data_IF_113161500206
#
_entry.id   IF_113161500206
#
_cell.length_a   1.000
_cell.length_b   1.000
_cell.length_c   1.000
_cell.angle_alpha   90.00
_cell.angle_beta   90.00
_cell.angle_gamma   90.00
#
_symmetry.space_group_name_H-M   'P 1'
#
loop_
_entity.id
_entity.type
_entity.pdbx_description
1 polymer ?
#
# COMPACT_ATOMS: atom_id res chain seq x y z
N UNK A 1 53.74 -11.73 42.37
CA UNK A 1 52.92 -12.72 41.43
C UNK A 1 51.21 -11.62 41.53
N UNK A 2 50.75 -11.82 42.45
CA UNK A 2 49.59 -11.28 43.03
C UNK A 2 49.36 -9.98 41.87
N UNK A 3 50.37 -9.01 42.50
CA UNK A 3 50.02 -7.52 41.93
C UNK A 3 50.07 -6.96 40.30
N UNK A 4 50.50 -7.88 39.89
CA UNK A 4 50.33 -7.76 38.23
C UNK A 4 49.25 -7.93 37.23
N UNK A 5 48.46 -9.57 37.95
CA UNK A 5 47.35 -9.76 38.08
C UNK A 5 46.07 -8.62 37.82
N UNK A 6 46.35 -8.27 39.37
CA UNK A 6 45.27 -6.73 39.70
C UNK A 6 45.47 -5.60 38.65
N UNK A 7 46.88 -5.45 38.55
CA UNK A 7 47.18 -4.24 37.97
C UNK A 7 46.51 -4.69 36.27
N UNK A 8 46.64 -5.81 35.68
CA UNK A 8 46.37 -6.03 34.44
C UNK A 8 44.79 -6.04 34.65
N UNK A 9 44.19 -6.59 35.46
CA UNK A 9 42.51 -6.12 35.65
C UNK A 9 41.83 -5.30 35.71
N UNK A 10 42.45 -3.91 36.47
CA UNK A 10 42.43 -2.43 36.08
C UNK A 10 42.31 -1.88 35.20
N UNK A 11 43.82 -2.73 34.25
CA UNK A 11 44.25 -1.74 32.73
C UNK A 11 42.84 -2.09 32.19
N UNK A 12 42.49 -3.35 32.28
CA UNK A 12 41.81 -4.08 31.14
C UNK A 12 39.67 -3.32 31.42
N UNK A 13 39.47 -3.39 32.29
CA UNK A 13 38.37 -2.23 32.70
C UNK A 13 38.36 -1.11 32.57
N UNK A 14 39.26 -0.26 32.51
CA UNK A 14 39.47 1.25 32.37
C UNK A 14 39.80 1.37 30.93
N UNK A 15 40.10 0.16 30.01
CA UNK A 15 40.23 0.28 28.22
C UNK A 15 38.76 -0.10 28.09
N UNK A 16 38.00 -0.74 28.86
CA UNK A 16 36.53 -0.95 28.96
C UNK A 16 35.45 0.47 28.63
N UNK A 17 36.03 1.04 29.97
CA UNK A 17 35.16 2.64 30.04
C UNK A 17 35.69 3.53 29.36
N UNK A 18 37.20 3.57 29.02
CA UNK A 18 37.71 4.38 27.61
C UNK A 18 36.62 4.00 26.24
N UNK A 19 36.72 3.10 26.21
CA UNK A 19 36.21 2.39 24.83
C UNK A 19 34.42 3.14 24.89
N UNK A 20 33.93 3.13 25.76
CA UNK A 20 32.68 3.15 26.15
C UNK A 20 32.46 4.92 26.08
N UNK A 21 33.45 5.71 26.53
CA UNK A 21 33.39 6.81 26.33
C UNK A 21 33.42 7.55 24.68
N UNK A 22 34.53 6.74 24.56
CA UNK A 22 34.92 7.31 22.87
C UNK A 22 33.52 6.75 21.92
N UNK A 23 32.55 5.90 22.13
CA UNK A 23 32.11 5.21 21.54
C UNK A 23 30.51 6.20 21.75
N UNK A 24 30.63 6.15 22.74
CA UNK A 24 29.10 7.99 23.23
C UNK A 24 29.59 9.14 22.39
N UNK A 25 31.13 9.80 22.00
CA UNK A 25 31.25 10.97 21.81
C UNK A 25 30.83 10.49 19.97
N UNK A 26 31.53 9.70 19.48
CA UNK A 26 31.13 9.20 18.09
C UNK A 26 29.78 9.01 17.66
N UNK A 27 29.04 8.21 18.96
CA UNK A 27 27.36 8.71 18.24
C UNK A 27 26.92 9.53 18.44
N UNK A 28 27.51 10.55 19.26
CA UNK A 28 27.05 11.96 19.57
C UNK A 28 27.46 12.64 18.16
N UNK A 29 29.03 12.54 17.76
CA UNK A 29 28.74 13.37 16.80
C UNK A 29 28.27 12.77 15.05
N UNK A 30 27.87 11.64 15.76
CA UNK A 30 27.11 11.34 14.27
C UNK A 30 25.92 11.52 14.33
N UNK A 31 24.70 11.76 15.68
CA UNK A 31 23.73 12.58 15.52
C UNK A 31 24.16 13.86 15.26
N UNK A 32 24.47 14.69 15.78
CA UNK A 32 24.73 16.03 15.20
C UNK A 32 25.24 15.84 13.70
N UNK A 33 25.91 15.51 12.95
CA UNK A 33 26.21 15.69 11.75
C UNK A 33 24.98 15.16 10.86
N UNK A 34 24.04 13.79 11.50
CA UNK A 34 22.96 13.55 11.08
C UNK A 34 21.81 14.81 11.16
N UNK A 35 21.97 15.03 12.19
CA UNK A 35 20.97 16.55 12.47
C UNK A 35 20.84 17.60 11.46
N UNK A 36 22.33 17.71 11.08
CA UNK A 36 22.58 18.90 10.14
C UNK A 36 22.42 18.61 8.74
N UNK A 37 21.87 17.33 8.33
CA UNK A 37 21.88 16.57 6.93
C UNK A 37 23.06 16.29 6.10
N UNK A 38 24.56 16.20 6.64
CA UNK A 38 25.45 16.20 6.50
C UNK A 38 26.18 14.95 6.48
N UNK A 39 25.26 13.82 7.10
CA UNK A 39 25.96 12.60 7.45
C UNK A 39 26.27 11.67 5.87
N UNK A 40 27.46 11.74 5.51
CA UNK A 40 27.63 10.90 4.78
C UNK A 40 26.85 9.06 4.88
N UNK A 41 26.08 8.31 4.49
CA UNK A 41 25.92 7.67 4.26
C UNK A 41 25.30 6.88 3.24
N UNK A 42 25.53 5.53 2.68
CA UNK A 42 25.22 5.04 1.47
C UNK A 42 23.74 5.83 0.87
N UNK A 43 23.12 5.79 -0.51
CA UNK A 43 22.46 6.73 -0.82
C UNK A 43 21.77 5.61 -1.76
N UNK A 44 20.36 5.77 -1.82
CA UNK A 44 19.83 4.71 -3.02
C UNK A 44 20.19 4.95 -4.17
N UNK A 45 19.69 4.07 -5.00
CA UNK A 45 20.29 4.02 -6.45
C UNK A 45 19.91 5.63 -7.02
N UNK A 46 20.37 5.65 -8.02
CA UNK A 46 19.61 7.14 -8.68
C UNK A 46 20.52 8.62 -8.08
N UNK A 47 20.72 8.50 -6.85
CA UNK A 47 21.24 9.71 -5.99
C UNK A 47 22.43 9.54 -6.04
N UNK A 48 23.39 11.12 -5.99
CA UNK A 48 24.96 10.64 -6.07
C UNK A 48 25.25 11.73 -4.97
N UNK A 49 26.17 11.95 -4.80
CA UNK A 49 26.58 12.83 -3.25
C UNK A 49 27.25 13.81 -4.67
N UNK A 50 27.13 15.02 -4.30
CA UNK A 50 27.87 15.99 -4.55
C UNK A 50 29.31 16.41 -3.69
N UNK A 51 29.54 17.96 -4.25
CA UNK A 51 31.33 17.96 -3.60
C UNK A 51 31.10 18.58 -2.10
N UNK A 52 29.78 18.98 -2.14
CA UNK A 52 29.56 19.93 -0.62
C UNK A 52 29.24 18.87 0.31
N UNK A 53 29.67 19.13 1.58
CA UNK A 53 28.90 18.35 2.66
C UNK A 53 27.39 18.50 2.93
N UNK A 54 27.19 17.28 2.90
CA UNK A 54 25.48 16.44 2.48
C UNK A 54 24.59 16.91 1.25
N UNK A 55 25.52 17.54 0.37
CA UNK A 55 24.61 17.82 -0.85
C UNK A 55 24.42 16.28 -1.37
N UNK A 56 23.23 16.10 -1.89
CA UNK A 56 22.52 14.98 -2.93
C UNK A 56 22.31 15.62 -4.11
N UNK A 57 22.52 14.81 -4.82
CA UNK A 57 21.96 15.11 -6.38
C UNK A 57 21.26 14.20 -7.10
N UNK A 58 20.63 14.27 -8.21
CA UNK A 58 20.13 12.84 -9.32
C UNK A 58 21.44 12.38 -9.55
N UNK A 59 21.26 11.13 -9.83
CA UNK A 59 22.34 10.73 -10.92
C UNK A 59 22.71 10.71 -12.54
N UNK A 60 23.86 11.21 -12.89
CA UNK A 60 23.90 12.21 -14.30
C UNK A 60 23.71 11.73 -15.54
N UNK A 61 24.12 10.01 -15.26
CA UNK A 61 23.02 9.53 -15.88
C UNK A 61 21.71 9.36 -16.20
N UNK A 62 21.26 9.87 -17.54
CA UNK A 62 19.76 10.13 -17.70
C UNK A 62 18.97 8.87 -17.79
N UNK A 63 19.87 7.70 -18.50
CA UNK A 63 19.19 6.55 -18.22
C UNK A 63 18.26 5.66 -16.94
N UNK A 64 19.44 6.02 -15.82
CA UNK A 64 19.29 5.72 -14.35
C UNK A 64 17.88 6.64 -13.90
N UNK A 65 18.18 7.78 -14.20
CA UNK A 65 17.09 8.94 -13.91
C UNK A 65 15.63 8.10 -14.75
N UNK A 66 15.43 8.30 -15.90
CA UNK A 66 14.45 8.08 -16.75
C UNK A 66 13.95 6.25 -16.40
N UNK A 67 14.69 5.73 -15.67
CA UNK A 67 14.28 3.99 -14.91
C UNK A 67 13.46 4.58 -13.49
N UNK A 68 14.06 4.73 -12.41
CA UNK A 68 13.65 5.51 -11.52
C UNK A 68 11.94 6.25 -12.13
N UNK A 69 12.10 7.15 -12.39
CA UNK A 69 10.54 8.02 -13.15
C UNK A 69 10.00 6.99 -13.61
N UNK A 70 10.19 5.85 -14.21
CA UNK A 70 9.33 5.10 -14.68
C UNK A 70 8.31 4.18 -14.00
N UNK A 71 9.10 3.63 -12.51
CA UNK A 71 8.91 3.42 -11.33
C UNK A 71 7.38 4.13 -10.84
N UNK A 72 7.96 5.49 -10.70
CA UNK A 72 6.79 6.30 -10.05
C UNK A 72 5.89 6.31 -11.11
N UNK A 73 6.00 6.87 -12.31
CA UNK A 73 4.76 7.26 -13.49
C UNK A 73 4.11 6.06 -13.51
N UNK A 74 4.43 4.43 -13.39
CA UNK A 74 3.46 3.65 -13.78
C UNK A 74 2.86 3.02 -12.05
N UNK A 75 3.86 3.37 -11.03
CA UNK A 75 2.87 3.43 -10.23
C UNK A 75 1.41 4.42 -9.47
N UNK A 76 1.81 5.29 -10.09
CA UNK A 76 0.41 6.44 -10.09
C UNK A 76 -0.42 5.97 -11.23
N UNK A 77 -0.46 5.48 -12.36
CA UNK A 77 -1.14 4.36 -13.15
C UNK A 77 -1.94 3.34 -12.57
N UNK A 78 -1.11 2.42 -11.81
CA UNK A 78 -1.15 0.39 -11.46
C UNK A 78 -1.85 0.96 -10.20
N UNK A 79 -1.44 1.69 -9.45
CA UNK A 79 -1.30 1.88 -8.13
C UNK A 79 -0.75 0.58 -7.13
N UNK A 80 -0.07 -0.05 -7.63
CA UNK A 80 0.23 -1.80 -7.08
C UNK A 80 1.70 -1.86 -7.70
N UNK A 81 2.74 -2.02 -6.78
CA UNK A 81 4.10 -2.24 -6.87
C UNK A 81 4.23 -3.16 -7.37
N UNK A 82 3.61 -4.63 -7.53
CA UNK A 82 3.79 -5.87 -7.60
C UNK A 82 3.20 -5.47 -9.69
N UNK A 83 2.32 -4.72 -9.96
CA UNK A 83 1.88 -4.28 -11.23
C UNK A 83 3.27 -4.00 -11.62
N UNK A 84 3.60 -2.88 -11.29
CA UNK A 84 4.93 -2.04 -11.83
C UNK A 84 5.84 -3.26 -12.22
N UNK A 85 6.40 -3.92 -11.19
CA UNK A 85 7.13 -5.24 -11.49
C UNK A 85 7.10 -5.84 -12.19
N UNK A 86 5.91 -5.98 -12.59
CA UNK A 86 5.02 -7.25 -13.80
C UNK A 86 5.81 -6.21 -15.47
N UNK A 87 4.93 -5.44 -15.03
CA UNK A 87 5.29 -4.52 -16.28
C UNK A 87 6.73 -4.36 -17.07
N UNK A 88 7.86 -4.12 -15.79
CA UNK A 88 9.27 -3.92 -16.03
C UNK A 88 9.39 -5.49 -16.66
N UNK A 89 9.08 -6.23 -15.99
CA UNK A 89 9.35 -7.72 -16.69
C UNK A 89 8.92 -8.06 -18.01
N UNK A 90 7.77 -7.72 -17.99
CA UNK A 90 7.04 -7.73 -19.45
C UNK A 90 7.92 -7.03 -20.72
N UNK A 91 8.43 -5.42 -20.51
CA UNK A 91 8.87 -5.26 -21.11
C UNK A 91 10.25 -5.32 -21.13
N UNK A 92 11.27 -6.46 -20.49
CA UNK A 92 12.14 -6.63 -20.47
C UNK A 92 13.37 -5.98 -20.03
N UNK A 93 13.02 -4.84 -19.35
CA UNK A 93 13.39 -3.63 -18.78
C UNK A 93 14.16 -3.84 -17.80
N UNK A 94 15.75 -3.51 -17.39
CA UNK A 94 16.71 -3.70 -16.78
C UNK A 94 16.83 -2.25 -15.99
N UNK A 95 17.03 -3.05 -14.58
CA UNK A 95 16.93 -1.91 -13.66
C UNK A 95 18.31 -1.57 -12.57
N UNK A 96 18.69 -0.58 -12.87
CA UNK A 96 19.97 -0.05 -12.02
C UNK A 96 19.99 -0.67 -11.15
N UNK A 97 21.08 -1.29 -10.33
CA UNK A 97 21.43 -1.65 -9.41
C UNK A 97 23.11 -1.20 -9.13
N UNK A 98 22.58 -0.43 -7.49
CA UNK A 98 24.02 0.43 -6.99
C UNK A 98 23.73 -0.25 -5.82
N UNK A 99 24.98 -0.96 -4.89
CA UNK A 99 25.13 -1.35 -3.87
C UNK A 99 26.48 -0.78 -3.23
N UNK A 100 26.55 -0.40 -1.86
CA UNK A 100 27.77 0.36 -1.14
C UNK A 100 28.97 -0.76 -1.45
N UNK A 101 29.09 -2.23 -1.50
CA UNK A 101 30.12 -2.71 -2.07
C UNK A 101 30.29 -2.82 -3.39
N UNK A 102 29.63 -2.67 -4.43
CA UNK A 102 30.16 -2.75 -6.26
C UNK A 102 30.39 -1.33 -6.18
N UNK A 103 31.36 -1.37 -6.98
CA UNK A 103 32.40 -0.17 -7.43
C UNK A 103 31.72 0.42 -8.70
N UNK A 104 30.95 -0.56 -9.68
CA UNK A 104 30.13 0.04 -10.63
C UNK A 104 28.69 -0.44 -10.81
N UNK A 105 27.93 0.47 -10.95
CA UNK A 105 26.40 -0.01 -11.29
C UNK A 105 26.23 -0.87 -12.27
N UNK A 106 25.59 -1.41 -11.73
CA UNK A 106 25.07 -3.10 -12.71
C UNK A 106 22.96 -2.91 -13.01
N UNK A 107 23.31 -3.34 -14.30
CA UNK A 107 21.98 -3.43 -15.03
C UNK A 107 21.16 -4.64 -14.86
N UNK A 108 20.36 -4.97 -13.76
CA UNK A 108 19.98 -6.23 -13.91
C UNK A 108 18.27 -6.65 -13.71
N UNK A 109 17.76 -7.63 -13.77
CA UNK A 109 16.32 -7.77 -14.14
C UNK A 109 15.83 -7.06 -12.23
N UNK A 110 14.60 -6.65 -12.48
CA UNK A 110 14.03 -6.21 -11.15
C UNK A 110 13.72 -6.84 -10.77
N UNK A 111 14.13 -6.61 -9.32
CA UNK A 111 13.19 -7.53 -8.14
C UNK A 111 11.84 -6.76 -7.60
N UNK A 112 11.01 -7.13 -7.22
CA UNK A 112 9.93 -6.86 -6.54
C UNK A 112 10.36 -6.09 -5.46
N UNK A 113 11.18 -6.53 -4.23
CA UNK A 113 11.51 -6.29 -3.28
C UNK A 113 12.43 -4.88 -3.86
N UNK A 114 13.09 -4.40 -4.47
CA UNK A 114 13.83 -3.61 -5.11
C UNK A 114 12.61 -2.32 -5.42
N UNK A 115 11.36 -2.83 -6.21
CA UNK A 115 10.92 -1.37 -6.57
C UNK A 115 9.84 -1.03 -5.46
N UNK A 116 9.46 -2.19 -4.83
CA UNK A 116 8.79 -1.79 -3.29
C UNK A 116 9.55 -1.05 -2.59
N UNK A 117 11.79 -1.44 -2.22
CA UNK A 117 12.28 -0.13 -1.86
C UNK A 117 12.07 1.25 -2.08
N UNK A 118 12.27 1.09 -3.75
CA UNK A 118 12.07 2.76 -4.46
C UNK A 118 11.19 3.29 -4.31
N UNK A 119 9.77 2.85 -4.04
CA UNK A 119 8.84 3.54 -3.94
C UNK A 119 8.36 3.78 -2.14
N UNK A 120 9.24 3.11 -1.59
CA UNK A 120 8.61 3.35 0.10
C UNK A 120 10.45 4.22 0.68
N UNK A 121 10.94 4.49 -0.27
CA UNK A 121 12.30 5.25 0.42
C UNK A 121 11.75 6.76 0.26
N UNK A 122 12.11 7.64 1.02
CA UNK A 122 11.53 9.21 1.22
C UNK A 122 12.99 9.84 0.76
N UNK A 123 13.99 9.13 0.38
CA UNK A 123 15.21 10.25 -0.33
C UNK A 123 14.28 10.23 -1.34
N UNK A 124 13.73 9.73 -2.05
CA UNK A 124 13.21 10.11 -3.54
C UNK A 124 12.47 11.17 -3.71
N UNK A 125 11.55 11.30 -2.58
CA UNK A 125 10.82 12.72 -2.40
C UNK A 125 11.72 14.08 -1.51
N UNK A 126 13.08 13.81 -1.67
CA UNK A 126 13.84 15.03 -1.33
C UNK A 126 14.15 15.33 -0.11
N UNK A 127 13.68 14.16 0.73
CA UNK A 127 13.90 14.36 2.12
C UNK A 127 14.84 13.31 2.44
N UNK A 128 15.50 14.05 3.67
CA UNK A 128 17.05 13.14 4.67
C UNK A 128 16.33 13.00 5.42
N UNK A 129 16.51 11.03 5.83
CA UNK A 129 16.45 10.61 7.12
C UNK A 129 17.32 9.81 7.77
N UNK A 130 17.63 9.97 8.94
CA UNK A 130 18.45 9.01 9.73
C UNK A 130 17.87 8.14 10.76
N UNK A 131 18.46 7.03 11.17
CA UNK A 131 17.83 6.34 12.43
C UNK A 131 16.47 5.51 12.11
N UNK A 132 16.19 5.18 10.34
CA UNK A 132 15.31 4.14 10.49
C UNK A 132 15.18 2.75 11.09
N UNK A 133 16.18 2.36 11.45
CA UNK A 133 16.43 0.83 12.20
C UNK A 133 17.08 1.76 13.46
N UNK A 134 16.75 0.70 14.55
CA UNK A 134 17.45 0.37 16.01
C UNK A 134 17.94 -0.92 16.20
N UNK A 135 19.07 -0.53 16.74
CA UNK A 135 19.81 -2.19 17.09
C UNK A 135 19.15 -2.37 18.18
N UNK A 136 18.72 -3.15 19.15
CA UNK A 136 18.40 -3.46 20.75
C UNK A 136 19.23 -4.83 20.82
N UNK A 137 20.31 -4.64 21.94
CA UNK A 137 20.76 -5.75 22.39
C UNK A 137 20.07 -6.80 23.48
N UNK A 138 19.75 -7.85 23.79
CA UNK A 138 19.16 -8.30 24.42
C UNK A 138 19.62 -9.49 24.94
N UNK A 139 19.64 -10.28 26.77
CA UNK A 139 20.12 -11.89 26.83
C UNK A 139 19.30 -11.97 26.63
N UNK A 140 19.69 -13.73 25.60
CA UNK A 140 18.96 -14.41 26.25
C UNK A 140 18.27 -15.42 27.21
N UNK A 141 17.90 -16.51 27.23
CA UNK A 141 17.57 -17.40 28.09
C UNK A 141 18.53 -17.95 28.80
N UNK A 142 19.47 -17.86 27.82
CA UNK A 142 20.74 -18.90 28.52
C UNK A 142 21.75 -17.78 28.56
N UNK A 143 21.91 -16.63 28.88
CA UNK A 143 22.88 -15.76 29.01
C UNK A 143 23.69 -15.39 28.01
N UNK A 144 22.80 -15.55 27.10
CA UNK A 144 23.94 -15.00 25.61
C UNK A 144 23.50 -13.75 24.84
N UNK A 145 24.26 -13.04 24.47
CA UNK A 145 23.98 -11.09 23.95
C UNK A 145 23.53 -11.69 22.60
N UNK A 146 22.41 -11.10 22.11
CA UNK A 146 21.77 -11.00 21.11
C UNK A 146 21.14 -9.94 20.64
N UNK A 147 21.47 -9.71 19.45
CA UNK A 147 21.22 -8.18 18.92
C UNK A 147 19.95 -8.64 17.92
N UNK A 148 19.38 -7.62 18.40
CA UNK A 148 17.86 -7.53 17.08
C UNK A 148 18.08 -6.30 16.44
N UNK A 149 17.10 -6.62 15.02
CA UNK A 149 17.38 -4.87 14.29
C UNK A 149 15.77 -4.45 14.50
N UNK A 150 15.21 -3.36 14.82
CA UNK A 150 14.15 -3.29 14.39
C UNK A 150 14.18 -1.73 13.78
N UNK A 151 12.92 -2.15 12.62
CA UNK A 151 12.96 -1.47 11.95
C UNK A 151 11.47 0.44 12.75
N UNK A 152 11.94 1.15 12.98
CA UNK A 152 11.38 2.43 14.06
C UNK A 152 10.15 2.95 12.52
N UNK A 153 9.16 2.99 13.72
CA UNK A 153 7.83 3.77 12.91
C UNK A 153 8.46 5.08 12.78
N UNK A 154 7.40 6.33 11.48
CA UNK A 154 8.10 7.13 11.08
C UNK A 154 8.52 8.10 12.11
N UNK A 155 7.32 8.25 12.74
CA UNK A 155 7.56 9.52 14.04
C UNK A 155 8.35 9.11 15.10
N UNK A 156 9.39 7.94 14.91
CA UNK A 156 10.40 7.71 15.99
C UNK A 156 11.51 7.55 15.23
N UNK A 157 11.84 7.97 14.22
CA UNK A 157 13.35 8.78 13.27
C UNK A 157 13.51 9.76 14.08
N UNK A 158 15.01 9.65 14.88
CA UNK A 158 15.51 11.01 15.33
C UNK A 158 16.23 12.11 14.74
N UNK A 159 15.90 12.18 13.17
CA UNK A 159 16.26 13.40 11.79
C UNK A 159 15.19 12.65 10.81
N UNK A 160 14.40 13.78 10.38
CA UNK A 160 13.68 13.58 9.56
C UNK A 160 13.59 15.42 8.86
N UNK A 161 14.23 15.76 7.99
CA UNK A 161 14.73 16.81 6.79
C UNK A 161 14.06 16.38 5.94
N UNK A 162 13.04 17.79 5.43
CA UNK A 162 12.24 17.79 4.53
C UNK A 162 13.09 19.13 3.75
N UNK A 163 12.61 18.79 2.42
CA UNK A 163 13.45 19.91 0.92
C UNK A 163 14.65 19.70 1.14
N UNK A 164 15.51 18.42 1.46
CA UNK A 164 16.83 18.47 1.86
C UNK A 164 17.66 18.74 0.60
N UNK A 165 16.95 18.28 -0.52
CA UNK A 165 17.67 18.03 -2.13
C UNK A 165 16.62 17.62 -2.97
N UNK A 166 17.37 17.59 -4.26
CA UNK A 166 15.72 17.25 -5.05
C UNK A 166 15.35 16.38 -5.15
N UNK A 167 14.55 15.85 -5.01
CA UNK A 167 13.87 14.63 -5.33
C UNK A 167 13.51 14.38 -6.97
N UNK A 168 12.84 12.93 -7.11
CA UNK A 168 12.65 12.46 -7.92
C UNK A 168 11.23 12.73 -8.33
N UNK A 169 10.49 12.96 -7.19
CA UNK A 169 9.03 13.45 -6.61
C UNK A 169 9.21 13.95 -5.95
N UNK A 170 7.71 14.64 -5.46
CA UNK A 170 7.37 15.81 -4.85
C UNK A 170 7.03 14.79 -3.38
N UNK A 171 7.13 15.66 -2.25
CA UNK A 171 6.59 14.82 -0.72
C UNK A 171 5.25 14.62 -0.88
N UNK A 172 4.35 15.58 -1.25
CA UNK A 172 2.76 15.11 -1.38
C UNK A 172 2.40 13.91 -2.41
N UNK A 173 3.07 13.72 -3.48
CA UNK A 173 3.34 12.35 -4.19
C UNK A 173 4.01 11.24 -3.03
N UNK A 174 4.80 11.28 -2.72
CA UNK A 174 5.15 10.34 -1.88
C UNK A 174 3.97 10.00 -0.76
N UNK A 175 3.34 11.12 -0.48
CA UNK A 175 2.84 10.56 0.69
C UNK A 175 1.35 9.86 0.48
N UNK A 176 1.20 10.51 -0.93
CA UNK A 176 -0.12 9.70 -1.72
C UNK A 176 0.37 8.20 -1.87
N UNK A 177 1.47 7.86 -2.66
CA UNK A 177 2.01 7.19 -3.05
C UNK A 177 1.78 5.51 -1.60
N UNK A 178 2.49 6.20 -0.71
CA UNK A 178 2.66 5.51 0.92
C UNK A 178 1.15 5.03 1.00
N UNK A 179 0.07 6.08 1.11
CA UNK A 179 -1.53 5.49 1.45
C UNK A 179 -2.00 4.66 0.44
N UNK A 180 -1.81 4.80 -0.70
CA UNK A 180 -2.33 3.76 -2.15
C UNK A 180 -1.05 2.05 -1.30
N UNK A 181 0.31 2.04 -0.87
CA UNK A 181 0.99 0.95 -0.63
C UNK A 181 0.41 0.33 0.45
N UNK A 182 -0.22 1.30 1.62
CA UNK A 182 -0.59 0.68 2.93
C UNK A 182 -2.20 -0.09 2.53
N UNK A 183 -2.75 0.71 1.93
CA UNK A 183 -4.10 0.06 1.07
C UNK A 183 -4.15 -1.45 0.37
N UNK A 184 -2.69 -1.41 -0.40
CA UNK A 184 -2.47 -2.28 -1.07
C UNK A 184 -1.73 -3.71 -0.04
N UNK A 185 -1.58 -3.86 1.36
CA UNK A 185 -0.88 -4.72 2.21
C UNK A 185 -2.05 -5.42 2.54
N UNK A 186 -1.60 -7.13 2.28
CA UNK A 186 -2.80 -8.03 3.03
C UNK A 186 -2.97 -7.61 4.37
N UNK A 187 -4.47 -7.20 4.43
CA UNK A 187 -4.50 -7.16 5.92
C UNK A 187 -4.29 -8.33 7.08
N UNK A 188 -3.61 -7.95 8.06
CA UNK A 188 -3.35 -9.00 9.29
C UNK A 188 -4.58 -9.64 9.72
N UNK A 189 -4.48 -11.08 9.67
CA UNK A 189 -5.84 -11.82 10.49
C UNK A 189 -6.46 -11.05 11.44
N UNK A 190 -7.75 -10.55 11.36
CA UNK A 190 -9.04 -10.12 12.21
C UNK A 190 -8.78 -7.92 11.57
N UNK A 191 -7.94 -7.73 10.30
CA UNK A 191 -8.17 -6.47 10.22
C UNK A 191 -9.24 -6.60 9.05
N UNK A 192 -9.81 -5.86 8.30
CA UNK A 192 -10.34 -5.49 7.35
C UNK A 192 -10.19 -4.66 6.08
N UNK A 193 -9.72 -4.53 4.63
CA UNK A 193 -9.48 -4.07 3.88
C UNK A 193 -8.41 -4.87 2.68
N UNK A 194 -7.53 -5.13 2.00
CA UNK A 194 -6.58 -5.25 1.19
C UNK A 194 -7.51 -5.06 -0.77
N UNK A 195 -6.29 -4.89 -1.51
CA UNK A 195 -7.04 -5.15 -3.28
C UNK A 195 -8.03 -6.31 -2.98
N UNK A 196 -9.05 -5.93 -3.55
CA UNK A 196 -9.64 -6.96 -4.37
C UNK A 196 -8.98 -7.29 -5.40
N UNK A 197 -8.62 -8.60 -5.82
CA UNK A 197 -8.13 -9.01 -6.72
C UNK A 197 -8.94 -9.93 -7.40
N UNK A 198 -9.16 -9.69 -9.26
CA UNK A 198 -10.08 -10.12 -9.88
C UNK A 198 -9.85 -11.28 -10.20
N UNK A 199 -10.87 -12.23 -10.29
CA UNK A 199 -11.05 -14.03 -10.06
C UNK A 199 -12.64 -14.12 -9.29
N UNK A 200 -12.34 -15.51 -10.49
CA UNK A 200 -14.20 -16.34 -10.20
C UNK A 200 -14.23 -16.17 -8.72
N UNK A 201 -13.69 -16.62 -7.75
CA UNK A 201 -13.78 -16.90 -6.13
C UNK A 201 -14.81 -16.23 -5.45
N UNK A 202 -15.93 -16.61 -5.06
CA UNK A 202 -17.27 -15.72 -4.62
C UNK A 202 -16.77 -15.42 -3.05
N UNK A 203 -16.00 -16.19 -2.50
CA UNK A 203 -15.60 -16.17 -1.18
C UNK A 203 -14.12 -15.59 -0.86
N UNK A 204 -13.30 -15.32 -1.78
CA UNK A 204 -12.38 -14.82 -1.68
C UNK A 204 -12.45 -13.63 -0.27
N UNK A 205 -11.81 -14.18 0.71
CA UNK A 205 -11.06 -13.44 1.58
C UNK A 205 -12.45 -13.30 2.79
N UNK A 206 -13.78 -14.03 2.74
CA UNK A 206 -14.45 -14.04 3.45
C UNK A 206 -14.51 -15.35 4.19
N UNK A 207 -14.41 -16.40 3.49
CA UNK A 207 -14.37 -18.15 4.12
C UNK A 207 -13.11 -18.09 5.25
N UNK A 208 -13.51 -18.69 6.24
CA UNK A 208 -12.43 -19.22 7.49
C UNK A 208 -12.77 -20.58 7.54
N UNK A 209 -11.77 -21.50 7.98
CA UNK A 209 -11.45 -22.78 8.10
C UNK A 209 -12.01 -23.12 9.31
N UNK A 210 -13.30 -24.05 9.34
CA UNK A 210 -13.84 -24.17 10.77
C UNK A 210 -13.08 -24.96 11.50
N UNK A 211 -11.51 -25.73 11.73
CA UNK A 211 -10.81 -26.08 12.52
C UNK A 211 -10.21 -25.44 13.20
N UNK A 212 -10.02 -24.64 12.22
CA UNK A 212 -8.72 -23.52 13.00
C UNK A 212 -8.85 -21.76 13.39
N UNK A 213 -10.02 -21.40 12.20
CA UNK A 213 -10.40 -20.10 12.49
C UNK A 213 -9.84 -19.07 11.64
N UNK A 214 -8.85 -19.35 10.71
CA UNK A 214 -7.87 -19.06 9.62
C UNK A 214 -8.42 -18.96 8.46
N UNK A 215 -8.56 -17.48 8.08
CA UNK A 215 -9.13 -17.75 6.71
C UNK A 215 -8.39 -18.46 5.67
N UNK A 216 -9.35 -18.52 4.66
CA UNK A 216 -8.93 -19.65 3.72
C UNK A 216 -8.46 -18.13 2.56
N UNK A 217 -7.53 -19.09 1.85
CA UNK A 217 -6.49 -18.39 0.62
C UNK A 217 -7.08 -19.30 -0.96
N UNK A 218 -7.70 -18.59 -1.83
CA UNK A 218 -7.85 -18.92 -2.94
C UNK A 218 -6.79 -19.43 -3.87
N UNK A 219 -6.79 -20.60 -4.68
CA UNK A 219 -6.34 -21.08 -5.57
C UNK A 219 -6.75 -21.52 -6.63
N UNK A 220 -6.38 -21.36 -8.21
CA UNK A 220 -7.05 -21.62 -9.31
C UNK A 220 -6.45 -22.63 -9.94
N UNK A 221 -7.15 -23.54 -10.82
CA UNK A 221 -6.76 -25.34 -11.13
C UNK A 221 -7.68 -25.33 -12.25
N UNK A 222 -6.47 -26.62 -12.71
CA UNK A 222 -7.45 -26.81 -14.43
C UNK A 222 -7.51 -25.82 -15.74
N UNK A 223 -8.20 -26.16 -16.59
CA UNK A 223 -7.96 -25.33 -18.08
C UNK A 223 -8.89 -24.09 -17.83
N UNK A 224 -9.96 -24.38 -17.31
CA UNK A 224 -11.04 -23.06 -16.55
C UNK A 224 -10.41 -22.16 -15.31
N UNK A 225 -9.67 -22.44 -14.98
CA UNK A 225 -9.40 -21.65 -13.79
C UNK A 225 -10.37 -21.48 -13.09
N UNK A 226 -10.58 -22.91 -12.47
CA UNK A 226 -11.33 -23.13 -11.58
C UNK A 226 -11.37 -22.96 -9.99
N UNK A 227 -12.20 -22.13 -9.32
CA UNK A 227 -11.80 -21.46 -8.04
C UNK A 227 -11.51 -22.78 -7.27
N UNK A 228 -10.48 -22.48 -5.99
CA UNK A 228 -10.39 -23.39 -4.90
C UNK A 228 -10.12 -22.82 -3.37
N UNK A 229 -10.53 -23.47 -2.52
CA UNK A 229 -10.09 -23.03 -1.27
C UNK A 229 -9.19 -23.60 -0.65
N UNK A 230 -8.11 -23.18 0.17
CA UNK A 230 -7.33 -24.28 1.41
C UNK A 230 -6.65 -23.34 1.88
N UNK A 231 -6.85 -24.12 3.43
CA UNK A 231 -6.24 -23.39 4.58
C UNK A 231 -4.63 -23.20 4.70
N UNK A 232 -4.13 -22.30 4.52
CA UNK A 232 -2.70 -22.55 4.91
C UNK A 232 -2.19 -22.63 6.56
N UNK A 233 -2.23 -24.01 6.62
CA UNK A 233 -2.07 -24.47 7.72
C UNK A 233 -1.29 -23.64 9.10
N UNK A 234 -1.40 -24.29 10.43
CA UNK A 234 -0.68 -23.80 11.27
C UNK A 234 0.86 -24.44 11.32
N UNK A 235 1.05 -25.83 10.55
CA UNK A 235 2.31 -26.56 11.05
C UNK A 235 2.67 -26.57 9.58
N UNK A 236 4.15 -26.31 9.42
CA UNK A 236 4.58 -26.65 8.15
C UNK A 236 5.50 -27.96 8.61
N UNK A 237 5.37 -29.23 7.56
CA UNK A 237 6.17 -30.10 7.95
C UNK A 237 6.78 -30.30 7.10
N UNK A 238 7.90 -30.81 6.83
CA UNK A 238 8.99 -30.91 5.38
C UNK A 238 9.16 -29.89 4.62
N UNK A 239 8.98 -28.69 5.50
CA UNK A 239 8.61 -27.35 4.26
C UNK A 239 7.82 -27.26 3.37
N UNK A 240 6.60 -28.29 3.61
CA UNK A 240 5.16 -28.26 3.00
C UNK A 240 4.48 -27.99 4.15
N UNK A 241 3.30 -26.90 3.63
CA UNK A 241 2.20 -27.02 4.90
C UNK A 241 0.95 -27.98 4.68
N UNK A 242 0.84 -28.32 6.13
CA UNK A 242 -0.14 -29.35 5.49
C UNK A 242 -1.69 -28.47 5.77
N UNK A 243 -2.23 -28.27 4.85
CA UNK A 243 -3.55 -28.17 4.96
C UNK A 243 -4.20 -28.55 5.96
N UNK A 244 -4.89 -27.60 6.39
CA UNK A 244 -6.49 -28.30 7.57
C UNK A 244 -7.18 -28.50 6.45
N UNK A 245 -7.54 -27.85 5.27
CA UNK A 245 -8.31 -28.03 4.65
C UNK A 245 -8.03 -27.76 3.05
N UNK A 246 -8.82 -28.64 2.31
CA UNK A 246 -8.29 -28.26 0.73
C UNK A 246 -9.81 -28.43 -0.10
N UNK A 247 -10.25 -27.76 -0.56
CA UNK A 247 -11.94 -27.97 -0.93
C UNK A 247 -12.00 -26.97 -2.56
N UNK A 248 -12.63 -27.93 -3.40
CA UNK A 248 -13.05 -27.16 -4.28
C UNK A 248 -14.05 -25.95 -4.29
N UNK A 249 -13.92 -24.87 -4.95
CA UNK A 249 -14.68 -23.79 -4.97
C UNK A 249 -16.24 -23.69 -4.88
N UNK A 250 -16.06 -24.29 -6.51
CA UNK A 250 -17.30 -24.30 -7.84
C UNK A 250 -18.61 -24.93 -6.84
N UNK A 251 -19.08 -25.61 -6.13
CA UNK A 251 -20.21 -25.85 -5.50
C UNK A 251 -20.53 -25.03 -4.00
N UNK A 252 -19.10 -24.79 -3.31
CA UNK A 252 -19.42 -23.58 -2.35
C UNK A 252 -19.80 -22.71 -2.72
N UNK A 253 -19.21 -22.31 -3.86
CA UNK A 253 -19.79 -20.68 -4.03
C UNK A 253 -21.38 -20.53 -4.61
N UNK A 254 -21.57 -21.76 -5.40
CA UNK A 254 -23.19 -21.78 -5.84
C UNK A 254 -24.20 -22.27 -4.95
N UNK A 255 -23.67 -22.96 -3.85
CA UNK A 255 -24.80 -22.73 -2.61
C UNK A 255 -24.41 -21.51 -1.65
N UNK A 256 -23.58 -21.02 -1.43
CA UNK A 256 -23.73 -19.44 -1.00
C UNK A 256 -24.10 -18.21 -1.67
N UNK A 257 -24.12 -18.54 -2.80
CA UNK A 257 -24.84 -17.84 -4.11
C UNK A 257 -26.46 -17.91 -3.72
N UNK A 258 -26.82 -19.23 -3.60
CA UNK A 258 -28.13 -19.80 -3.67
C UNK A 258 -28.70 -19.30 -2.43
N UNK A 259 -28.49 -19.61 -0.98
CA UNK A 259 -28.63 -18.94 0.14
C UNK A 259 -28.55 -17.06 0.03
N UNK A 260 -27.49 -16.62 -0.47
CA UNK A 260 -27.94 -15.45 -0.87
C UNK A 260 -28.99 -14.68 -1.41
N UNK A 261 -29.09 -15.53 -2.47
CA UNK A 261 -30.10 -15.14 -3.57
C UNK A 261 -31.80 -15.47 -2.49
N UNK A 262 -31.92 -16.25 -2.14
CA UNK A 262 -32.95 -16.82 -1.01
C UNK A 262 -33.14 -15.69 -0.02
N UNK A 263 -31.97 -15.41 0.63
CA UNK A 263 -32.24 -14.77 1.60
C UNK A 263 -32.10 -13.27 1.41
N UNK A 264 -32.30 -12.70 -0.15
CA UNK A 264 -32.70 -11.27 -0.53
C UNK A 264 -34.13 -11.44 -1.30
N UNK A 265 -34.83 -12.64 -1.81
CA UNK A 265 -36.06 -12.93 -2.32
C UNK A 265 -36.94 -11.66 -1.73
N UNK A 266 -37.41 -11.86 -0.52
CA UNK A 266 -38.57 -10.54 0.04
C UNK A 266 -38.15 -9.31 -0.07
N UNK A 267 -37.12 -8.98 0.06
CA UNK A 267 -36.47 -7.37 -0.29
C UNK A 267 -36.55 -7.32 -1.60
N UNK A 268 -36.64 -8.26 -2.91
CA UNK A 268 -36.60 -8.44 -4.06
C UNK A 268 -37.97 -8.23 -4.62
N UNK A 269 -39.26 -8.89 -3.88
CA UNK A 269 -40.16 -8.74 -3.90
C UNK A 269 -40.73 -7.14 -3.83
N UNK A 270 -40.42 -6.52 -2.67
CA UNK A 270 -40.85 -5.22 -2.28
C UNK A 270 -40.14 -3.98 -3.14
N UNK A 271 -38.81 -4.51 -3.51
CA UNK A 271 -38.34 -3.60 -4.51
C UNK A 271 -38.95 -3.84 -6.13
N UNK A 272 -39.58 -4.44 -6.15
CA UNK A 272 -40.51 -5.14 -7.70
C UNK A 272 -41.30 -4.54 -7.76
N UNK A 273 -42.17 -4.25 -7.04
CA UNK A 273 -43.43 -3.76 -5.97
C UNK A 273 -43.17 -2.11 -6.11
N UNK A 274 -42.17 -2.06 -5.57
CA UNK A 274 -42.08 -0.06 -5.64
C UNK A 274 -41.47 -0.24 -7.21
N UNK A 275 -41.08 -0.31 -7.76
CA UNK A 275 -41.09 -0.07 -9.22
C UNK A 275 -42.06 -0.34 -10.32
N UNK A 276 -42.86 -0.86 -9.51
CA UNK A 276 -44.81 -1.38 -10.45
C UNK A 276 -44.92 -0.06 -10.17
N UNK A 277 -45.30 0.46 -8.70
CA UNK A 277 -46.11 1.92 -8.38
C UNK A 277 -45.10 3.04 -8.62
N UNK A 278 -43.91 3.22 -8.98
CA UNK A 278 -43.91 4.24 -9.74
C UNK A 278 -43.72 3.78 -11.40
N UNK A 279 -43.74 2.98 -11.87
CA UNK A 279 -43.95 2.54 -13.08
C UNK A 279 -45.19 3.36 -13.36
N UNK A 280 -46.47 3.05 -12.87
CA UNK A 280 -47.51 3.63 -12.66
C UNK A 280 -47.88 4.92 -12.44
N UNK A 281 -46.97 5.31 -11.71
CA UNK A 281 -46.98 6.99 -11.21
C UNK A 281 -46.48 7.65 -11.99
N UNK A 282 -45.60 7.41 -12.70
CA UNK A 282 -44.68 7.86 -13.78
C UNK A 282 -45.62 7.49 -15.05
N UNK A 283 -46.51 6.62 -15.57
CA UNK A 283 -47.80 6.49 -16.36
C UNK A 283 -48.88 7.80 -15.91
N UNK A 284 -49.18 7.36 -14.94
CA UNK A 284 -50.42 8.05 -14.72
C UNK A 284 -49.82 9.68 -14.69
N UNK A 285 -48.70 9.93 -14.31
CA UNK A 285 -48.11 11.72 -14.68
C UNK A 285 -48.44 11.77 -16.00
N UNK A 286 -47.88 10.85 -16.83
CA UNK A 286 -47.41 11.15 -18.02
C UNK A 286 -49.01 11.18 -19.05
N UNK A 287 -49.98 10.93 -18.39
CA UNK A 287 -51.43 10.91 -18.60
C UNK A 287 -52.18 11.83 -18.68
N UNK A 288 -52.11 12.63 -17.13
CA UNK A 288 -52.23 13.58 -16.90
C UNK A 288 -52.03 15.10 -17.04
N UNK A 289 -50.60 15.21 -17.62
CA UNK A 289 -50.26 16.39 -18.01
C UNK A 289 -50.36 16.97 -19.40
N UNK A 290 -50.69 15.72 -20.55
CA UNK A 290 -51.74 16.62 -21.52
C UNK A 290 -53.03 16.74 -21.16
N UNK A 291 -54.41 15.64 -20.40
CA UNK A 291 -55.19 16.06 -20.43
C UNK A 291 -55.66 17.66 -19.19
N UNK A 292 -54.06 18.08 -18.39
CA UNK A 292 -54.56 19.02 -17.74
C UNK A 292 -53.89 20.22 -18.60
N UNK A 293 -53.17 20.52 -19.77
CA UNK A 293 -52.61 21.50 -21.30
C UNK A 293 -53.78 21.37 -22.06
N UNK A 294 -54.33 20.77 -22.01
CA UNK A 294 -55.72 21.10 -22.77
C UNK A 294 -56.73 21.56 -21.60
N UNK A 295 -57.34 21.46 -20.51
CA UNK A 295 -58.23 22.18 -19.46
C UNK A 295 -57.90 23.41 -19.47
N UNK A 296 -55.97 23.63 -19.15
CA UNK A 296 -55.91 25.14 -19.48
C UNK A 296 -55.79 26.01 -20.33
N UNK A 297 -55.47 25.31 -21.30
CA UNK A 297 -55.65 25.77 -22.91
C UNK A 297 -57.11 26.68 -23.12
N UNK A 298 -58.38 25.25 -22.89
CA UNK A 298 -59.71 25.86 -22.82
C UNK A 298 -59.97 27.02 -21.68
N UNK A 299 -59.79 27.20 -21.06
CA UNK A 299 -59.65 28.00 -19.84
C UNK A 299 -59.12 29.66 -20.31
N UNK A 300 -57.92 29.23 -20.36
CA UNK A 300 -57.30 30.69 -21.60
C UNK A 300 -57.91 31.32 -22.38
N UNK A 301 -58.51 30.05 -23.42
CA UNK A 301 -58.87 30.74 -24.64
C UNK A 301 -60.57 31.33 -24.13
N UNK A 302 -61.14 30.69 -23.09
CA UNK A 302 -62.87 30.91 -22.58
C UNK A 302 -62.49 32.61 -22.16
N UNK A 303 -61.27 32.86 -21.49
CA UNK A 303 -61.29 33.93 -20.53
C UNK A 303 -60.61 34.63 -21.99
N UNK A 304 -59.76 34.62 -22.60
CA UNK A 304 -59.43 35.51 -23.93
C UNK A 304 -60.97 36.08 -24.73
N UNK A 305 -62.21 35.08 -24.93
CA UNK A 305 -62.98 35.38 -25.68
C UNK A 305 -64.13 36.56 -24.34
N UNK A 306 -64.18 35.94 -22.97
CA UNK A 306 -64.52 36.97 -22.15
C UNK A 306 -64.11 38.44 -21.97
N UNK A 307 -63.00 38.64 -22.23
CA UNK A 307 -62.44 39.76 -22.44
C UNK A 307 -62.48 40.70 -23.84
N UNK A 308 -62.40 39.65 -24.87
CA UNK A 308 -62.85 40.14 -26.46
C UNK A 308 -64.02 40.71 -26.67
N UNK A 309 -64.60 40.10 -25.70
CA UNK A 309 -66.46 40.85 -25.44
C UNK A 309 -66.45 41.83 -24.64
N UNK A 310 -65.05 42.92 -23.59
CA UNK A 310 -65.14 43.37 -22.97
C UNK A 310 -64.21 44.35 -23.64
N UNK A 311 -64.60 45.45 -24.40
CA UNK A 311 -64.08 46.37 -25.01
C UNK A 311 -65.03 46.94 -26.05
N UNK A 312 -64.09 48.46 -26.31
CA UNK A 312 -64.28 49.76 -25.12
C UNK A 312 -65.84 50.48 -25.32
N UNK A 313 -66.02 50.34 -24.07
CA UNK A 313 -67.56 51.37 -24.10
C UNK A 313 -66.93 52.47 -23.44
N UNK A 314 -67.10 53.84 -24.24
CA UNK A 314 -67.24 55.17 -23.43
C UNK A 314 -66.53 55.36 -22.28
#
# INVERSE_FOLDING_TARGET
MFNDRLVLGLKGTMSEAELHVLRARLLGGIRNKAARGELHRGLPVGLVRGDADGEVLLHPDESVQAAIHAVFDRFAEFGSARRVWLWFRSQGLRFPLHSNSLVDLRWVAPTYTKIHQVLTNPFYAGVYVYGRTQQTCYLDAGGRIRKRIRQRDREQWPVFIRDHHAGYIDWNTFEANQKRLAQNIRPRPHQSGGAVREGAALLQGLAVCGHCGRRLAVHYSGRFSAPGYHCAGKNIVNGRGEYCLNIGGVQIDAAVAEAFLAALAPAGLEASLQAIEQFDADQDDSRAVPSRRRACALQRAARRATLSRRGPGE
#
